data_IF_882294454023
#
_entry.id   IF_882294454023
#
_cell.length_a   1.000
_cell.length_b   1.000
_cell.length_c   1.000
_cell.angle_alpha   90.00
_cell.angle_beta   90.00
_cell.angle_gamma   90.00
#
_symmetry.space_group_name_H-M   'P 1'
#
loop_
_entity.id
_entity.type
_entity.pdbx_description
1 polymer ?
#
# COMPACT_ATOMS: atom_id res chain seq x y z
N UNK A 1 -4.18 14.01 27.05
CA UNK A 1 -3.61 15.10 27.55
C UNK A 1 -2.99 16.06 26.58
N UNK A 2 -2.36 15.64 25.46
CA UNK A 2 -1.16 16.42 24.90
C UNK A 2 -2.63 17.59 24.44
N UNK A 3 -3.33 17.43 23.88
CA UNK A 3 -4.66 18.47 23.09
C UNK A 3 -4.93 18.88 24.08
N UNK A 4 -5.21 19.05 25.39
CA UNK A 4 -5.93 19.65 26.51
C UNK A 4 -5.22 20.35 27.22
N UNK A 5 -4.03 19.76 27.54
CA UNK A 5 -2.97 20.80 28.25
C UNK A 5 -1.92 21.39 27.14
N UNK A 6 -2.25 21.38 25.84
CA UNK A 6 -1.19 22.27 24.73
C UNK A 6 0.14 22.15 24.81
N UNK A 7 0.62 20.66 24.83
CA UNK A 7 2.16 20.39 25.07
C UNK A 7 2.72 20.56 23.46
N UNK A 8 1.42 20.12 22.30
CA UNK A 8 2.32 20.37 20.87
C UNK A 8 2.80 21.67 20.75
N UNK A 9 2.19 23.07 21.35
CA UNK A 9 2.73 24.18 21.39
C UNK A 9 4.17 24.74 21.47
N UNK A 10 4.26 23.98 22.53
CA UNK A 10 5.74 24.04 23.42
C UNK A 10 6.72 23.17 22.56
N UNK A 11 6.68 22.35 22.20
CA UNK A 11 7.00 21.11 21.11
C UNK A 11 6.82 21.95 19.79
N UNK A 12 6.65 22.72 19.03
CA UNK A 12 6.58 23.18 17.94
C UNK A 12 7.37 24.90 17.90
N UNK A 13 7.64 25.42 19.08
CA UNK A 13 7.96 26.10 19.65
C UNK A 13 9.81 25.95 19.60
N UNK A 14 10.07 24.46 20.24
CA UNK A 14 11.22 24.08 21.07
C UNK A 14 11.91 23.38 19.47
N UNK A 15 11.32 23.57 18.41
CA UNK A 15 12.14 23.02 17.91
C UNK A 15 11.65 20.90 17.36
N UNK A 16 10.94 21.07 18.37
CA UNK A 16 10.10 19.53 18.37
C UNK A 16 10.84 18.62 19.66
N UNK A 17 11.29 19.16 20.50
CA UNK A 17 12.03 19.07 21.69
C UNK A 17 11.03 18.39 22.91
N UNK A 18 11.37 17.54 23.87
CA UNK A 18 10.50 16.93 24.77
C UNK A 18 11.21 17.59 25.89
N UNK A 19 10.63 17.74 27.38
CA UNK A 19 11.09 18.51 28.53
C UNK A 19 12.52 18.09 29.10
N UNK A 20 13.14 17.08 27.97
CA UNK A 20 14.57 16.08 28.60
C UNK A 20 15.15 17.09 27.66
N UNK A 21 14.86 18.32 26.53
CA UNK A 21 15.57 18.14 25.26
C UNK A 21 15.68 17.17 24.08
N UNK A 22 15.15 16.27 24.20
CA UNK A 22 15.30 15.08 23.06
C UNK A 22 14.40 15.12 22.21
N UNK A 23 13.89 14.84 20.87
CA UNK A 23 13.47 14.83 19.59
C UNK A 23 11.65 14.54 20.46
N UNK A 24 10.43 14.69 20.57
CA UNK A 24 9.43 13.82 20.61
C UNK A 24 9.26 12.67 19.82
N UNK A 25 9.09 11.53 20.08
CA UNK A 25 8.23 10.29 19.83
C UNK A 25 7.40 10.59 18.87
N UNK A 26 7.76 10.02 17.91
CA UNK A 26 6.29 10.13 16.65
C UNK A 26 6.44 11.06 15.91
N UNK A 27 7.09 12.08 16.42
CA UNK A 27 7.27 13.59 15.45
C UNK A 27 6.68 13.94 14.25
N UNK A 28 6.83 12.81 13.55
CA UNK A 28 6.33 13.11 11.94
C UNK A 28 4.92 12.83 11.91
N UNK A 29 4.29 11.31 12.75
CA UNK A 29 2.74 11.48 13.22
C UNK A 29 2.29 12.60 13.84
N UNK A 30 2.75 13.06 14.61
CA UNK A 30 2.19 14.41 15.44
C UNK A 30 2.01 15.65 14.27
N UNK A 31 2.55 15.57 13.76
CA UNK A 31 3.08 16.77 12.56
C UNK A 31 1.25 16.62 11.53
N UNK A 32 1.14 15.32 11.21
CA UNK A 32 0.22 14.94 10.14
C UNK A 32 -1.06 15.15 11.34
N UNK A 33 -0.80 14.64 12.24
CA UNK A 33 -2.11 14.88 13.15
C UNK A 33 -2.89 16.45 12.86
N UNK A 34 -1.79 17.13 13.52
CA UNK A 34 -2.09 18.51 13.76
C UNK A 34 -2.13 19.39 12.37
N UNK A 35 -1.69 18.79 11.36
CA UNK A 35 -2.12 19.25 10.37
C UNK A 35 -3.77 19.02 9.74
N UNK A 36 -4.02 17.66 10.27
CA UNK A 36 -5.62 17.19 9.92
C UNK A 36 -6.71 18.31 10.81
N UNK A 37 -6.18 18.19 12.47
CA UNK A 37 -7.01 19.01 13.18
C UNK A 37 -7.33 20.45 12.78
N UNK A 38 -6.29 20.74 12.44
CA UNK A 38 -6.39 22.69 12.09
C UNK A 38 -7.67 22.71 10.70
N UNK A 39 -7.99 21.63 10.43
CA UNK A 39 -8.88 21.60 8.86
C UNK A 39 -10.27 20.69 9.08
N UNK A 40 -10.37 20.39 10.75
CA UNK A 40 -11.89 19.74 11.14
C UNK A 40 -11.94 20.60 12.29
N UNK A 41 -13.42 20.05 12.95
CA UNK A 41 -14.21 20.64 14.36
C UNK A 41 -13.94 19.30 15.05
N UNK A 42 -13.07 18.78 15.66
CA UNK A 42 -12.34 18.15 16.81
C UNK A 42 -12.06 18.37 18.11
N UNK A 43 -13.06 17.44 18.70
CA UNK A 43 -12.62 17.44 20.35
C UNK A 43 -11.89 16.17 20.71
N UNK A 44 -11.00 16.49 21.31
CA UNK A 44 -10.46 15.40 22.27
C UNK A 44 -10.82 15.33 23.68
N UNK A 45 -11.25 14.09 23.97
CA UNK A 45 -11.80 13.38 25.21
C UNK A 45 -10.59 12.23 25.66
N UNK A 46 -10.25 12.62 26.57
CA UNK A 46 -8.90 11.34 27.42
C UNK A 46 -9.97 10.06 28.73
N UNK A 47 -10.64 9.34 28.04
CA UNK A 47 -10.94 7.95 28.21
C UNK A 47 -9.65 6.98 29.12
N UNK A 48 -10.05 5.83 30.11
CA UNK A 48 -9.59 5.41 30.23
C UNK A 48 -9.40 4.50 29.60
N UNK A 49 -7.66 3.80 29.16
CA UNK A 49 -7.77 2.18 28.62
C UNK A 49 -8.44 0.83 29.37
N UNK A 50 -9.25 0.03 28.31
CA UNK A 50 -9.88 -0.76 29.15
C UNK A 50 -10.57 -0.64 30.06
N UNK A 51 -11.92 0.07 29.85
CA UNK A 51 -12.61 0.91 30.77
C UNK A 51 -13.97 0.19 30.01
N UNK A 52 -14.33 -0.94 28.93
CA UNK A 52 -15.46 -0.83 28.57
C UNK A 52 -16.35 -0.10 27.28
N UNK A 53 -15.08 0.91 26.85
CA UNK A 53 -15.63 2.20 25.88
C UNK A 53 -15.31 1.26 24.63
N UNK A 54 -16.54 1.48 24.09
CA UNK A 54 -16.19 0.17 22.82
C UNK A 54 -15.28 0.31 22.15
N UNK A 55 -15.31 1.85 21.45
CA UNK A 55 -14.85 2.12 20.18
C UNK A 55 -13.09 2.53 20.97
N UNK A 56 -13.30 2.71 22.01
CA UNK A 56 -11.66 2.97 22.58
C UNK A 56 -11.59 1.90 22.88
N UNK A 57 -11.63 0.39 23.04
CA UNK A 57 -11.16 -1.08 22.78
C UNK A 57 -11.04 -1.42 21.59
N UNK A 58 -12.09 -0.72 20.36
CA UNK A 58 -11.67 -1.00 19.23
C UNK A 58 -10.46 -0.28 18.57
N UNK A 59 -10.23 0.69 18.89
CA UNK A 59 -9.17 1.27 18.59
C UNK A 59 -7.87 0.64 19.08
N UNK A 60 -7.62 0.45 19.91
CA UNK A 60 -6.92 -0.53 21.00
C UNK A 60 -6.37 -1.63 20.36
N UNK A 61 -7.29 -2.63 19.98
CA UNK A 61 -7.53 -3.81 19.06
C UNK A 61 -7.03 -3.83 17.69
N UNK A 62 -7.16 -2.86 17.21
CA UNK A 62 -6.38 -2.02 15.71
C UNK A 62 -5.32 -1.87 15.77
N UNK A 63 -4.71 -1.40 16.87
CA UNK A 63 -3.34 -0.84 17.37
C UNK A 63 -2.85 -1.83 17.81
N UNK A 64 -2.98 -2.73 18.74
CA UNK A 64 -2.49 -4.01 18.68
C UNK A 64 -1.97 -5.21 17.65
N UNK A 65 -3.44 -5.27 16.68
CA UNK A 65 -3.33 -5.64 15.30
C UNK A 65 -1.98 -5.74 14.45
N UNK A 66 -2.01 -3.58 14.77
CA UNK A 66 -1.01 -3.32 13.46
C UNK A 66 0.25 -4.04 14.25
N UNK A 67 0.40 -3.76 15.17
CA UNK A 67 1.38 -4.16 15.91
C UNK A 67 2.16 -5.63 15.80
N UNK A 68 0.80 -6.47 16.10
CA UNK A 68 1.39 -7.78 15.60
C UNK A 68 1.52 -8.08 14.27
N UNK A 69 1.04 -7.25 13.12
CA UNK A 69 1.19 -7.52 12.04
C UNK A 69 2.76 -6.62 11.88
N UNK A 70 3.41 -5.45 12.66
CA UNK A 70 4.47 -5.31 12.29
C UNK A 70 5.45 -6.25 13.23
N UNK A 71 5.50 -7.12 13.98
CA UNK A 71 6.34 -7.94 14.44
C UNK A 71 6.49 -9.34 13.78
N UNK A 72 5.49 -9.15 12.75
CA UNK A 72 5.37 -10.75 11.66
C UNK A 72 6.33 -10.31 10.53
N UNK A 73 6.92 -9.06 10.29
CA UNK A 73 8.11 -8.59 8.99
C UNK A 73 9.74 -8.50 9.96
N UNK A 74 10.20 -9.29 9.14
CA UNK A 74 11.78 -9.92 9.79
C UNK A 74 12.11 -8.25 10.25
N UNK A 75 12.91 -8.43 11.38
CA UNK A 75 13.54 -7.29 11.63
C UNK A 75 14.54 -6.26 11.19
N UNK A 76 14.68 -6.52 9.86
CA UNK A 76 15.35 -4.67 9.19
C UNK A 76 15.09 -4.03 8.93
N UNK A 77 13.88 -3.48 9.38
CA UNK A 77 13.27 -2.50 9.44
C UNK A 77 13.91 -0.87 10.54
N UNK A 78 15.20 -0.78 10.33
CA UNK A 78 15.86 0.28 10.85
C UNK A 78 15.55 2.00 9.48
N UNK A 79 15.07 2.51 10.31
CA UNK A 79 15.00 3.99 9.63
C UNK A 79 16.07 3.95 8.35
N UNK A 80 14.91 4.30 7.41
CA UNK A 80 15.77 5.16 5.95
C UNK A 80 15.19 6.22 5.97
N UNK A 81 15.73 7.46 6.66
CA UNK A 81 15.60 8.87 6.61
C UNK A 81 16.88 9.42 6.74
N UNK A 82 17.90 9.62 6.11
CA UNK A 82 19.17 9.87 5.89
C UNK A 82 19.96 10.33 4.60
N UNK A 83 19.69 12.23 4.69
CA UNK A 83 20.16 12.68 3.72
C UNK A 83 21.27 12.02 2.76
N UNK A 84 21.04 12.40 0.94
CA UNK A 84 22.08 12.74 0.03
C UNK A 84 23.12 11.67 -0.07
N UNK A 85 22.91 10.25 -0.62
CA UNK A 85 23.75 10.05 -2.07
C UNK A 85 22.72 9.51 -3.14
N UNK A 86 24.00 9.79 -4.29
CA UNK A 86 23.79 9.99 -5.77
C UNK A 86 22.74 8.91 -6.07
N UNK A 87 21.88 9.35 -7.72
CA UNK A 87 21.01 8.47 -7.71
C UNK A 87 21.55 6.61 -8.29
N UNK A 88 20.28 6.11 -7.95
CA UNK A 88 20.88 4.74 -8.12
C UNK A 88 21.63 4.42 -9.67
N UNK A 89 22.92 3.69 -9.76
CA UNK A 89 23.20 3.65 -10.80
C UNK A 89 22.75 2.43 -11.31
N UNK A 90 22.89 1.88 -12.39
CA UNK A 90 21.98 0.78 -13.27
C UNK A 90 22.74 -0.25 -12.50
N UNK A 91 21.17 -0.82 -12.44
CA UNK A 91 20.32 -2.30 -11.26
C UNK A 91 21.43 -3.39 -11.79
N UNK A 92 21.79 -4.25 -10.57
CA UNK A 92 22.49 -5.51 -10.89
C UNK A 92 21.87 -6.56 -11.70
N UNK A 93 22.71 -7.77 -12.08
CA UNK A 93 22.08 -8.46 -12.66
C UNK A 93 20.82 -9.40 -12.40
N UNK A 94 20.10 -9.17 -13.70
CA UNK A 94 18.34 -10.29 -13.14
C UNK A 94 18.86 -11.65 -13.11
N UNK A 95 17.67 -12.53 -12.66
CA UNK A 95 17.50 -13.92 -12.35
C UNK A 95 16.84 -13.81 -13.58
N UNK A 96 16.64 -15.18 -14.40
CA UNK A 96 15.64 -15.73 -15.38
C UNK A 96 14.25 -14.88 -15.44
N UNK A 97 13.88 -14.75 -14.09
CA UNK A 97 12.48 -14.02 -14.15
C UNK A 97 12.24 -12.91 -14.32
N UNK A 98 13.85 -12.03 -13.94
CA UNK A 98 13.87 -10.29 -14.21
C UNK A 98 14.01 -10.08 -15.93
N UNK A 99 14.51 -11.04 -16.97
CA UNK A 99 14.56 -10.87 -17.98
C UNK A 99 13.18 -9.88 -18.72
N UNK A 100 11.76 -10.07 -17.93
CA UNK A 100 10.37 -9.96 -18.50
C UNK A 100 9.93 -8.97 -18.11
N UNK A 101 10.39 -8.50 -16.99
CA UNK A 101 10.37 -7.43 -16.42
C UNK A 101 11.26 -6.01 -16.42
N UNK A 102 11.10 -4.77 -16.85
CA UNK A 102 11.62 -3.55 -16.87
C UNK A 102 10.95 -3.04 -16.05
N UNK A 103 11.56 -2.07 -15.22
CA UNK A 103 10.91 -0.81 -14.32
C UNK A 103 12.12 0.19 -14.17
N UNK A 104 11.90 1.20 -13.61
CA UNK A 104 12.25 2.45 -13.14
C UNK A 104 11.38 3.33 -12.02
N UNK A 105 12.21 3.41 -11.38
CA UNK A 105 11.68 3.91 -10.01
C UNK A 105 11.31 5.79 -9.89
N UNK A 106 10.45 6.22 -9.41
CA UNK A 106 9.69 7.85 -9.90
C UNK A 106 9.58 8.20 -8.17
N UNK A 107 9.47 9.70 -8.71
CA UNK A 107 8.75 9.76 -7.53
C UNK A 107 7.51 9.58 -6.61
N UNK A 108 7.40 9.15 -5.64
CA UNK A 108 6.24 7.93 -5.22
C UNK A 108 5.97 6.66 -5.83
N UNK A 109 6.55 6.24 -6.65
CA UNK A 109 6.54 4.99 -6.76
C UNK A 109 7.40 4.46 -8.09
N UNK A 110 6.61 3.33 -9.23
CA UNK A 110 7.51 2.68 -10.02
C UNK A 110 6.56 2.71 -11.22
N UNK A 111 7.36 3.02 -12.54
CA UNK A 111 7.00 2.14 -13.88
C UNK A 111 7.29 0.97 -13.78
N UNK A 112 6.66 0.42 -14.30
CA UNK A 112 6.58 -1.03 -14.65
C UNK A 112 6.60 -1.67 -16.16
N UNK A 113 7.38 -1.98 -17.11
CA UNK A 113 7.34 -2.59 -18.07
C UNK A 113 7.22 -4.19 -18.61
N UNK A 114 5.88 -4.98 -17.97
CA UNK A 114 6.41 -6.47 -18.35
C UNK A 114 6.50 -6.53 -20.03
N UNK A 115 7.42 -7.41 -20.55
CA UNK A 115 7.20 -8.14 -21.19
C UNK A 115 6.15 -9.44 -21.84
N UNK A 116 6.16 -9.52 -23.67
CA UNK A 116 5.59 -10.88 -23.82
C UNK A 116 5.59 -12.08 -23.52
N UNK A 117 4.20 -12.66 -22.56
CA UNK A 117 4.75 -13.91 -21.87
C UNK A 117 4.71 -13.91 -20.28
N UNK A 118 4.84 -12.70 -19.69
CA UNK A 118 5.12 -12.73 -18.11
C UNK A 118 3.50 -12.89 -17.46
N UNK A 119 3.39 -13.26 -16.36
CA UNK A 119 2.07 -13.66 -15.85
C UNK A 119 2.11 -12.29 -15.23
N UNK A 120 0.93 -11.30 -15.12
CA UNK A 120 0.95 -10.08 -14.55
C UNK A 120 1.10 -10.26 -13.45
N UNK A 121 -0.06 -11.12 -12.21
CA UNK A 121 -0.45 -10.96 -11.12
C UNK A 121 1.16 -11.45 -10.14
N UNK A 122 1.58 -12.57 -11.26
CA UNK A 122 2.71 -13.13 -10.14
C UNK A 122 3.98 -11.79 -10.27
N UNK A 123 4.21 -11.38 -11.65
CA UNK A 123 5.33 -10.42 -11.44
C UNK A 123 4.80 -9.04 -10.62
N UNK A 124 3.97 -8.79 -10.27
CA UNK A 124 3.57 -7.28 -9.69
C UNK A 124 3.56 -8.58 -8.40
N UNK A 125 3.23 -9.21 -7.66
CA UNK A 125 3.42 -9.57 -6.56
C UNK A 125 5.14 -9.99 -6.31
N UNK A 126 5.85 -11.03 -7.14
CA UNK A 126 6.82 -10.56 -6.86
C UNK A 126 7.84 -9.72 -6.57
N UNK A 127 7.63 -8.27 -8.41
CA UNK A 127 7.98 -7.20 -7.48
C UNK A 127 7.67 -6.19 -6.34
N UNK A 128 6.52 -6.37 -6.02
CA UNK A 128 6.33 -6.05 -4.37
C UNK A 128 6.79 -6.83 -3.59
N UNK A 129 6.70 -7.66 -3.38
CA UNK A 129 8.14 -8.53 -1.94
C UNK A 129 9.01 -7.85 -2.23
N UNK A 130 9.72 -8.29 -3.44
CA UNK A 130 11.67 -7.93 -3.98
C UNK A 130 12.02 -6.38 -3.36
N UNK A 131 10.91 -5.53 -3.43
CA UNK A 131 10.74 -4.03 -3.15
C UNK A 131 10.74 -3.78 -1.78
N UNK A 132 10.30 -4.95 -1.38
CA UNK A 132 9.63 -4.40 0.12
C UNK A 132 8.72 -2.93 0.22
N UNK A 133 7.79 -2.96 -1.08
CA UNK A 133 6.39 -2.03 -1.00
C UNK A 133 5.32 -2.19 -0.42
N UNK A 134 5.31 -1.36 1.18
CA UNK A 134 4.49 -1.88 2.34
C UNK A 134 2.78 -1.41 1.84
N UNK A 135 2.49 -1.25 0.77
CA UNK A 135 1.26 -0.88 0.01
C UNK A 135 0.86 0.54 -0.89
N UNK A 136 -0.04 0.36 -1.70
CA UNK A 136 -0.01 1.47 -2.23
C UNK A 136 -1.07 0.94 -3.73
N UNK A 137 -1.38 2.07 -4.80
CA UNK A 137 -2.50 1.62 -6.04
C UNK A 137 -1.20 1.28 -7.27
N UNK A 138 -2.21 0.22 -8.19
CA UNK A 138 -1.23 0.06 -9.35
C UNK A 138 -2.27 0.64 -9.97
N UNK A 139 -1.80 1.03 -11.49
CA UNK A 139 -2.02 1.15 -12.53
C UNK A 139 -1.94 0.73 -13.89
N UNK A 140 -2.56 0.50 -14.96
CA UNK A 140 -2.18 -0.42 -16.21
C UNK A 140 -2.97 -0.09 -17.40
N UNK A 141 -2.02 -0.24 -18.72
CA UNK A 141 -2.65 -0.01 -19.64
C UNK A 141 -1.59 -1.73 -20.42
N UNK A 142 -2.39 -1.92 -21.41
CA UNK A 142 -1.38 -2.91 -22.47
C UNK A 142 -2.23 -4.00 -23.35
N UNK A 143 -1.53 -4.78 -23.38
CA UNK A 143 -2.41 -5.96 -24.47
C UNK A 143 -2.15 -7.70 -23.49
N UNK A 144 -3.02 -8.21 -23.41
CA UNK A 144 -3.09 -9.71 -22.68
C UNK A 144 -3.52 -10.54 -23.22
N UNK A 145 -3.21 -11.77 -23.42
CA UNK A 145 -3.59 -13.14 -23.82
C UNK A 145 -3.76 -14.16 -22.90
N UNK A 146 -4.96 -14.89 -23.36
CA UNK A 146 -5.48 -15.47 -22.47
C UNK A 146 -6.09 -14.93 -20.72
N UNK A 147 -6.97 -14.15 -20.78
CA UNK A 147 -7.25 -13.97 -19.71
C UNK A 147 -8.12 -14.57 -18.80
N UNK A 148 -8.03 -14.18 -17.25
CA UNK A 148 -9.22 -15.15 -16.41
C UNK A 148 -9.72 -13.87 -15.49
N UNK A 149 -11.11 -13.69 -16.04
CA UNK A 149 -11.91 -12.77 -14.92
C UNK A 149 -12.62 -12.92 -14.01
N UNK A 150 -13.22 -12.69 -12.86
CA UNK A 150 -14.02 -13.40 -12.00
C UNK A 150 -14.91 -12.51 -11.60
N UNK A 151 -15.95 -12.82 -10.83
CA UNK A 151 -17.01 -12.36 -10.28
C UNK A 151 -17.79 -12.84 -9.59
N UNK A 152 -17.55 -12.09 -8.59
CA UNK A 152 -18.31 -13.09 -6.86
C UNK A 152 -19.73 -12.50 -7.11
N UNK A 153 -20.69 -13.44 -7.08
CA UNK A 153 -21.89 -13.84 -6.57
C UNK A 153 -22.43 -13.80 -4.99
N UNK A 154 -23.15 -12.69 -5.13
CA UNK A 154 -23.41 -11.87 -3.63
C UNK A 154 -24.60 -13.28 -3.34
N UNK A 155 -25.51 -13.81 -4.29
CA UNK A 155 -26.96 -14.73 -3.50
C UNK A 155 -26.06 -16.09 -3.34
N UNK A 156 -25.00 -16.35 -3.76
CA UNK A 156 -24.61 -17.86 -3.07
C UNK A 156 -23.12 -17.67 -2.44
N UNK A 157 -22.33 -16.68 -2.50
CA UNK A 157 -21.15 -16.11 -2.49
C UNK A 157 -20.03 -17.34 -2.77
N UNK A 158 -20.65 -17.15 -4.25
CA UNK A 158 -19.37 -18.10 -5.28
C UNK A 158 -18.73 -17.21 -5.87
N UNK A 159 -17.34 -17.67 -6.02
CA UNK A 159 -16.63 -16.56 -7.03
C UNK A 159 -16.22 -17.37 -8.45
N UNK A 160 -17.19 -17.17 -9.50
CA UNK A 160 -17.51 -17.20 -10.57
C UNK A 160 -16.14 -16.99 -11.65
N UNK A 161 -15.37 -18.04 -12.31
CA UNK A 161 -14.06 -17.53 -12.97
C UNK A 161 -14.90 -17.80 -14.58
N UNK A 162 -14.43 -16.82 -15.79
CA UNK A 162 -14.42 -16.85 -17.00
C UNK A 162 -13.06 -16.40 -17.45
N UNK A 163 -12.81 -17.76 -18.42
CA UNK A 163 -11.40 -17.72 -19.08
C UNK A 163 -11.68 -17.13 -20.61
N UNK A 164 -10.89 -15.73 -20.91
CA UNK A 164 -11.28 -15.25 -22.05
C UNK A 164 -9.68 -15.64 -23.16
N UNK A 165 -10.25 -16.51 -23.81
CA UNK A 165 -9.06 -16.72 -24.33
C UNK A 165 -8.94 -15.85 -26.18
N UNK A 166 -7.75 -15.96 -26.55
CA UNK A 166 -6.89 -14.53 -27.44
C UNK A 166 -6.11 -13.72 -26.68
N UNK A 167 -6.21 -12.32 -28.26
CA UNK A 167 -5.82 -11.37 -27.76
C UNK A 167 -6.54 -10.06 -27.01
N UNK A 168 -6.83 -9.67 -26.29
CA UNK A 168 -7.45 -8.51 -25.60
C UNK A 168 -6.37 -6.95 -25.68
N UNK A 169 -7.01 -5.90 -25.46
CA UNK A 169 -6.35 -5.01 -25.32
C UNK A 169 -6.66 -4.20 -24.00
N UNK A 170 -5.97 -4.78 -22.81
CA UNK A 170 -6.33 -3.87 -21.11
C UNK A 170 -6.17 -2.24 -21.50
N UNK A 171 -7.58 -2.28 -21.70
CA UNK A 171 -7.99 -0.61 -21.49
C UNK A 171 -7.76 -0.02 -19.94
N UNK A 172 -8.05 -1.12 -19.01
CA UNK A 172 -8.12 -0.34 -17.46
C UNK A 172 -7.78 -1.24 -16.69
N UNK A 173 -7.03 -0.91 -15.62
CA UNK A 173 -6.63 -2.22 -14.66
C UNK A 173 -6.38 -1.14 -13.71
N UNK A 174 -6.86 -1.29 -12.35
CA UNK A 174 -6.68 -0.36 -11.36
C UNK A 174 -7.20 -1.36 -10.52
N UNK A 175 -6.02 -1.07 -9.44
CA UNK A 175 -6.30 -1.99 -7.92
C UNK A 175 -5.22 -1.36 -6.86
N UNK A 176 -5.34 -1.67 -5.56
CA UNK A 176 -4.31 -1.77 -4.68
C UNK A 176 -3.46 -3.03 -4.30
N UNK A 177 -2.41 -2.42 -3.30
CA UNK A 177 -1.72 -3.30 -2.71
C UNK A 177 -1.53 -3.53 -1.64
N UNK A 178 -2.34 -4.71 -0.82
CA UNK A 178 -1.85 -5.21 0.18
C UNK A 178 -1.27 -6.24 0.74
N UNK A 179 -1.09 -6.76 1.98
CA UNK A 179 -0.84 -7.77 2.31
C UNK A 179 -1.58 -8.95 3.08
N UNK A 180 -1.71 -10.13 2.68
CA UNK A 180 -2.55 -11.49 3.15
C UNK A 180 -1.77 -12.50 3.65
N UNK A 181 -1.68 -12.95 5.11
CA UNK A 181 -0.69 -13.89 5.18
C UNK A 181 0.68 -13.59 5.20
N UNK A 182 1.50 -12.29 5.18
CA UNK A 182 2.67 -11.51 5.08
C UNK A 182 3.38 -11.72 3.82
N UNK A 183 2.05 -12.22 2.47
CA UNK A 183 2.11 -12.38 1.31
C UNK A 183 1.87 -10.96 0.74
N UNK A 184 2.20 -10.38 -0.13
CA UNK A 184 1.77 -8.97 -0.84
C UNK A 184 0.50 -9.95 -1.56
N UNK A 185 -0.32 -8.80 -1.72
CA UNK A 185 -1.85 -8.96 -2.28
C UNK A 185 -2.19 -8.27 -3.00
N UNK A 186 -2.12 -8.50 -4.81
CA UNK A 186 -2.56 -7.01 -5.36
C UNK A 186 -4.47 -7.82 -5.83
N UNK A 187 -5.18 -6.67 -5.46
CA UNK A 187 -6.56 -6.81 -5.47
C UNK A 187 -6.52 -5.80 -6.69
N UNK A 188 -7.14 -6.14 -7.64
CA UNK A 188 -7.30 -5.00 -8.83
C UNK A 188 -8.62 -6.14 -9.82
N UNK A 189 -9.38 -4.84 -10.53
CA UNK A 189 -10.14 -4.84 -11.15
C UNK A 189 -9.65 -4.04 -12.57
N UNK A 190 -9.68 -4.99 -14.21
CA UNK A 190 -9.81 -4.86 -15.48
C UNK A 190 -10.99 -4.64 -16.09
N UNK A 191 -10.88 -3.71 -17.30
CA UNK A 191 -11.53 -3.51 -18.37
C UNK A 191 -10.72 -3.93 -19.82
N UNK A 192 -11.08 -5.17 -20.33
CA UNK A 192 -10.40 -5.52 -21.41
C UNK A 192 -11.71 -5.21 -22.84
N UNK A 193 -10.52 -4.81 -24.19
CA UNK A 193 -11.82 -5.04 -25.38
C UNK A 193 -11.10 -6.22 -26.38
N UNK A 194 -12.48 -6.86 -26.95
CA UNK A 194 -11.37 -7.13 -28.43
C UNK A 194 -11.03 -6.83 -29.45
N UNK A 195 -11.03 -7.62 -30.54
CA UNK A 195 -11.37 -6.89 -31.69
C UNK A 195 -12.22 -6.73 -32.21
N UNK A 196 -12.91 -6.52 -31.58
CA UNK A 196 -14.75 -6.31 -32.38
C UNK A 196 -15.09 -5.16 -31.31
N UNK A 197 -13.58 -4.81 -30.57
CA UNK A 197 -14.08 -3.76 -29.61
C UNK A 197 -15.17 -3.45 -28.41
N UNK A 198 -15.99 -4.87 -28.34
CA UNK A 198 -16.67 -5.43 -27.23
C UNK A 198 -15.95 -5.22 -26.00
N UNK A 199 -16.33 -4.48 -24.67
CA UNK A 199 -15.64 -4.55 -23.11
C UNK A 199 -16.08 -5.84 -22.49
N UNK A 200 -15.26 -6.71 -21.77
CA UNK A 200 -15.16 -7.68 -21.06
C UNK A 200 -14.43 -6.75 -19.30
N UNK A 201 -15.64 -7.08 -18.47
CA UNK A 201 -14.83 -6.66 -17.21
C UNK A 201 -14.85 -7.25 -15.69
N UNK A 202 -14.28 -7.56 -14.94
CA UNK A 202 -14.40 -8.03 -13.68
C UNK A 202 -13.26 -7.82 -12.58
N UNK A 203 -12.78 -8.70 -11.98
CA UNK A 203 -12.17 -8.60 -10.62
C UNK A 203 -10.52 -9.66 -11.55
N UNK A 204 -9.09 -9.21 -11.47
CA UNK A 204 -8.26 -9.70 -12.31
C UNK A 204 -7.65 -10.84 -11.18
#
# INVERSE_FOLDING_TARGET
NCFQQRWYVNWQRNGWKNAKKQPVENQDLWQRILALVGKAKVSFHKVKGHAGVELNELADGLANRGMDELNRYPSGFSKAVGEDEEGPGEPEPATAEDERLRYRAVEGGYLLRLQRGARVMETLNSFILRRQIAGGTVSAIGALEDVDLGYFRLSDRQYLRQNFPGIYELISFMGNISYVEGKPFVHAHATLGDEQYRPVAGHF
#
